data_IF_239030920921
#
_entry.id   IF_239030920921
#
_cell.length_a   1.000
_cell.length_b   1.000
_cell.length_c   1.000
_cell.angle_alpha   90.00
_cell.angle_beta   90.00
_cell.angle_gamma   90.00
#
_symmetry.space_group_name_H-M   'P 1'
#
loop_
_entity.id
_entity.type
_entity.pdbx_description
1 polymer ?
#
# COMPACT_ATOMS: atom_id res chain seq x y z
N UNK A 1 -41.27 9.07 -26.15
CA UNK A 1 -40.50 8.31 -24.74
C UNK A 1 -40.90 9.23 -23.43
N UNK A 2 -41.44 8.59 -22.23
CA UNK A 2 -41.54 9.56 -21.01
C UNK A 2 -40.23 9.55 -20.54
N UNK A 3 -40.40 11.24 -20.24
CA UNK A 3 -39.03 11.74 -19.46
C UNK A 3 -38.63 10.88 -18.22
N UNK A 4 -37.79 10.72 -17.78
CA UNK A 4 -37.35 10.05 -16.88
C UNK A 4 -37.00 11.04 -15.39
N UNK A 5 -37.69 10.61 -14.50
CA UNK A 5 -37.63 11.64 -13.67
C UNK A 5 -36.16 11.32 -12.64
N UNK A 6 -35.49 11.53 -12.40
CA UNK A 6 -34.21 11.67 -12.24
C UNK A 6 -34.13 11.96 -10.85
N UNK A 7 -33.82 10.70 -9.23
CA UNK A 7 -33.48 11.32 -7.84
C UNK A 7 -32.33 11.59 -7.91
N UNK A 8 -31.81 12.36 -6.65
CA UNK A 8 -30.78 12.94 -6.45
C UNK A 8 -29.93 11.19 -6.19
N UNK A 9 -30.60 10.55 -5.62
CA UNK A 9 -30.02 9.39 -5.65
C UNK A 9 -29.53 8.61 -6.90
N UNK A 10 -30.28 8.56 -7.62
CA UNK A 10 -29.45 8.15 -9.19
C UNK A 10 -28.15 8.56 -9.35
N UNK A 11 -27.82 9.74 -8.90
CA UNK A 11 -26.77 11.30 -9.22
C UNK A 11 -25.57 10.58 -8.81
N UNK A 12 -26.13 10.35 -7.60
CA UNK A 12 -24.84 9.55 -6.41
C UNK A 12 -24.49 8.28 -6.45
N UNK A 13 -25.64 8.07 -7.01
CA UNK A 13 -25.01 5.89 -7.23
C UNK A 13 -23.86 5.67 -7.42
N UNK A 14 -23.67 6.68 -9.47
CA UNK A 14 -22.39 6.38 -9.63
C UNK A 14 -21.15 6.21 -8.24
N UNK A 15 -21.17 7.74 -8.14
CA UNK A 15 -20.00 8.54 -7.23
C UNK A 15 -19.99 6.76 -6.16
N UNK A 16 -20.42 6.72 -5.67
CA UNK A 16 -21.02 5.74 -4.51
C UNK A 16 -20.03 4.13 -4.75
N UNK A 17 -20.58 3.65 -6.29
CA UNK A 17 -19.86 2.59 -6.93
C UNK A 17 -18.36 2.88 -6.95
N UNK A 18 -17.80 4.10 -7.83
CA UNK A 18 -16.80 4.01 -8.05
C UNK A 18 -16.01 4.73 -6.97
N UNK A 19 -16.44 4.83 -5.57
CA UNK A 19 -15.76 5.17 -4.24
C UNK A 19 -15.57 4.16 -3.99
N UNK A 20 -16.57 2.98 -3.85
CA UNK A 20 -16.61 1.15 -3.35
C UNK A 20 -15.36 0.43 -3.90
N UNK A 21 -15.53 1.03 -5.59
CA UNK A 21 -14.15 0.44 -6.39
C UNK A 21 -12.86 0.46 -5.95
N UNK A 22 -12.91 1.95 -6.26
CA UNK A 22 -11.17 2.50 -5.79
C UNK A 22 -10.77 2.21 -4.43
N UNK A 23 -12.18 1.70 -3.22
CA UNK A 23 -11.59 1.76 -1.92
C UNK A 23 -11.39 0.29 -1.80
N UNK A 24 -11.72 -0.76 -2.53
CA UNK A 24 -11.37 -2.18 -2.96
C UNK A 24 -9.94 -2.44 -3.04
N UNK A 25 -9.74 -2.14 -4.49
CA UNK A 25 -8.53 -1.64 -5.05
C UNK A 25 -7.26 -1.13 -4.24
N UNK A 26 -7.72 0.14 -3.63
CA UNK A 26 -6.30 0.34 -2.41
C UNK A 26 -6.19 -0.94 -1.21
N UNK A 27 -7.36 -1.09 -1.18
CA UNK A 27 -7.33 -2.73 0.20
C UNK A 27 -6.52 -3.45 -0.79
N UNK A 28 -6.82 -4.29 -1.73
CA UNK A 28 -6.45 -5.28 -2.13
C UNK A 28 -4.63 -5.09 -2.67
N UNK A 29 -4.22 -3.85 -3.17
CA UNK A 29 -2.71 -3.36 -3.55
C UNK A 29 -2.09 -3.21 -1.84
N UNK A 30 -2.59 -2.73 -1.62
CA UNK A 30 -2.10 -2.08 -0.28
C UNK A 30 -1.99 -3.46 0.83
N UNK A 31 -2.76 -4.39 1.44
CA UNK A 31 -2.72 -5.57 2.00
C UNK A 31 -2.29 -6.60 1.38
N UNK A 32 -3.12 -6.94 0.23
CA UNK A 32 -2.78 -8.28 -0.16
C UNK A 32 -1.03 -8.32 -1.07
N UNK A 33 -1.06 -7.39 -1.82
CA UNK A 33 0.32 -7.25 -2.47
C UNK A 33 1.32 -7.06 -1.80
N UNK A 34 1.02 -6.04 -0.56
CA UNK A 34 2.45 -5.42 0.39
C UNK A 34 2.49 -6.37 1.04
N UNK A 35 1.76 -7.40 2.14
CA UNK A 35 1.48 -8.19 3.25
C UNK A 35 1.16 -9.58 2.71
N UNK A 36 0.24 -10.32 1.90
CA UNK A 36 -0.07 -11.30 2.04
C UNK A 36 0.89 -11.97 0.52
N UNK A 37 1.14 -12.01 -0.21
CA UNK A 37 2.07 -12.07 -1.18
C UNK A 37 3.48 -12.44 -1.37
N UNK A 38 3.98 -11.45 -0.42
CA UNK A 38 5.57 -11.44 -0.13
C UNK A 38 5.70 -12.39 0.97
N UNK A 39 6.64 -13.22 0.39
CA UNK A 39 7.57 -14.26 1.08
C UNK A 39 8.85 -13.12 2.00
N UNK A 40 9.11 -14.18 3.52
CA UNK A 40 10.20 -13.50 3.94
C UNK A 40 11.49 -13.51 3.64
N UNK A 41 11.61 -14.24 1.96
CA UNK A 41 13.12 -14.09 1.34
C UNK A 41 12.97 -13.53 0.59
N UNK A 42 11.90 -12.51 0.12
CA UNK A 42 11.45 -11.50 -1.16
C UNK A 42 12.28 -10.45 -0.62
N UNK A 43 13.03 -9.61 -1.58
CA UNK A 43 13.23 -7.81 -1.37
C UNK A 43 12.18 -7.15 -0.46
N UNK A 44 12.70 -6.36 0.15
CA UNK A 44 12.21 -5.44 0.71
C UNK A 44 11.03 -4.29 0.29
N UNK A 45 10.02 -4.16 0.48
CA UNK A 45 8.96 -3.28 -0.39
C UNK A 45 9.39 -1.88 -0.29
N UNK A 46 8.80 -1.01 -1.22
CA UNK A 46 8.89 0.37 -1.30
C UNK A 46 8.20 1.29 0.23
N UNK A 47 6.94 0.35 0.22
CA UNK A 47 6.54 1.40 1.47
C UNK A 47 7.77 0.80 3.34
N UNK A 48 8.02 -0.31 3.13
CA UNK A 48 8.95 -1.05 4.19
C UNK A 48 10.17 0.42 4.18
N UNK A 49 10.50 0.44 3.08
CA UNK A 49 11.92 1.43 2.56
C UNK A 49 11.55 2.74 2.81
N UNK A 50 10.21 3.08 2.55
CA UNK A 50 9.92 4.38 2.78
C UNK A 50 9.97 4.56 4.27
N UNK A 51 9.41 3.96 5.26
CA UNK A 51 8.84 3.64 6.44
C UNK A 51 10.13 4.01 7.43
N UNK A 52 11.08 3.45 6.75
CA UNK A 52 12.77 3.01 7.40
C UNK A 52 13.23 4.66 6.88
N UNK A 53 13.39 4.92 5.91
CA UNK A 53 13.36 6.36 5.53
C UNK A 53 12.38 7.51 6.41
N UNK A 54 11.66 7.63 7.00
CA UNK A 54 10.63 8.59 7.73
C UNK A 54 10.44 8.35 9.23
N UNK A 55 11.79 7.63 9.40
CA UNK A 55 11.63 6.48 10.54
C UNK A 55 10.46 6.16 11.54
N UNK A 56 9.33 5.55 10.68
CA UNK A 56 8.23 5.14 10.62
C UNK A 56 8.46 3.92 11.82
N UNK A 57 8.60 3.79 13.05
CA UNK A 57 8.85 2.64 13.72
C UNK A 57 7.40 1.53 13.64
N UNK A 58 6.44 2.02 13.05
CA UNK A 58 5.48 0.62 12.43
C UNK A 58 5.62 -0.21 11.64
N UNK A 59 5.12 -1.31 11.82
CA UNK A 59 5.77 -2.45 10.26
C UNK A 59 4.46 -2.00 9.31
N UNK A 60 5.14 -1.73 8.30
CA UNK A 60 4.54 -1.43 6.72
C UNK A 60 4.36 -2.61 6.23
N UNK A 61 4.94 -3.87 6.40
CA UNK A 61 5.16 -4.75 5.44
C UNK A 61 5.48 -6.15 6.39
N UNK A 62 5.74 -7.17 5.92
CA UNK A 62 6.33 -9.03 6.11
C UNK A 62 7.44 -8.39 6.83
N UNK A 63 8.16 -7.61 6.91
CA UNK A 63 9.53 -7.93 7.21
C UNK A 63 9.60 -6.85 9.06
N UNK A 64 10.10 -7.47 9.95
CA UNK A 64 10.12 -6.64 11.09
C UNK A 64 10.95 -4.86 10.83
N UNK A 65 10.18 -3.91 11.29
CA UNK A 65 11.78 -2.50 11.01
C UNK A 65 13.48 -2.65 11.34
N UNK A 66 13.31 -3.85 12.33
CA UNK A 66 14.78 -4.20 12.69
C UNK A 66 15.31 -4.76 11.68
N UNK A 67 14.75 -5.83 10.83
CA UNK A 67 14.97 -6.66 9.76
C UNK A 67 15.40 -5.20 8.94
N UNK A 68 14.90 -4.94 8.12
CA UNK A 68 14.68 -3.57 7.31
C UNK A 68 15.91 -2.58 7.29
N UNK A 69 16.03 -2.19 8.72
CA UNK A 69 17.09 -1.62 8.73
C UNK A 69 18.46 -2.51 8.82
N UNK A 70 19.01 -3.56 9.18
CA UNK A 70 20.00 -4.22 8.67
C UNK A 70 20.34 -4.75 7.29
N UNK A 71 19.29 -4.61 6.70
CA UNK A 71 18.80 -4.92 5.03
C UNK A 71 19.58 -3.26 4.05
N UNK A 72 18.96 -2.39 4.74
CA UNK A 72 19.27 -1.43 4.08
C UNK A 72 20.49 -0.85 4.58
N UNK A 73 21.18 -1.06 6.10
CA UNK A 73 22.53 -1.10 6.35
C UNK A 73 23.69 -1.86 5.31
N UNK A 74 23.14 -3.24 4.99
CA UNK A 74 24.23 -3.94 4.24
C UNK A 74 24.44 -3.58 2.84
N UNK A 75 23.43 -2.57 1.93
CA UNK A 75 23.11 -2.32 1.53
C UNK A 75 24.12 -1.02 1.02
N UNK A 76 24.49 -0.61 2.05
CA UNK A 76 25.29 0.54 1.73
C UNK A 76 26.80 0.30 1.32
N UNK A 77 27.29 0.57 0.29
CA UNK A 77 28.70 0.64 0.37
C UNK A 77 29.48 0.80 1.56
N UNK A 78 30.27 -0.54 1.44
CA UNK A 78 31.15 -0.10 2.34
C UNK A 78 32.33 1.40 1.68
N UNK A 79 32.63 2.06 2.14
CA UNK A 79 33.40 3.44 1.73
C UNK A 79 34.62 3.04 2.62
N UNK A 80 36.00 1.92 1.95
CA UNK A 80 36.50 2.09 2.62
C UNK A 80 37.76 3.13 2.45
N UNK A 81 37.81 3.89 2.88
CA UNK A 81 38.79 5.25 2.70
C UNK A 81 40.22 4.88 2.62
#
# INVERSE_FOLDING_TARGET
MPKQELEFADYLSPLAVGAVFTASLLIICVFFLNWCFIRKEDDITVFERWGHKHDVKLRLGVHRPSVVARIAASKRPIIIE
#
